data_IF_237478503947
#
_entry.id   IF_237478503947
#
_cell.length_a   1.000
_cell.length_b   1.000
_cell.length_c   1.000
_cell.angle_alpha   90.00
_cell.angle_beta   90.00
_cell.angle_gamma   90.00
#
_symmetry.space_group_name_H-M   'P 1'
#
loop_
_entity.id
_entity.type
_entity.pdbx_description
1 polymer ?
#
# COMPACT_ATOMS: atom_id res chain seq x y z
N UNK A 1 30.54 0.43 -1.20
CA UNK A 1 29.83 1.54 -1.55
C UNK A 1 29.63 1.70 -3.15
N UNK A 2 28.50 0.51 -3.23
CA UNK A 2 28.11 0.62 -4.38
C UNK A 2 27.37 1.07 -5.59
N UNK A 3 28.55 1.09 -6.58
CA UNK A 3 27.58 2.62 -7.40
C UNK A 3 26.29 2.03 -8.21
N UNK A 4 25.15 2.48 -7.63
CA UNK A 4 24.09 1.69 -8.07
C UNK A 4 23.32 3.24 -8.67
N UNK A 5 24.02 4.51 -8.73
CA UNK A 5 23.59 5.61 -9.09
C UNK A 5 23.96 6.10 -11.05
N UNK A 6 22.64 5.38 -11.83
CA UNK A 6 22.47 6.13 -12.65
C UNK A 6 22.93 5.04 -14.02
N UNK A 7 22.39 4.36 -14.74
CA UNK A 7 22.81 3.80 -16.14
C UNK A 7 22.16 4.35 -16.86
N UNK A 8 21.72 6.02 -16.77
CA UNK A 8 21.44 7.12 -17.61
C UNK A 8 22.27 7.88 -17.57
N UNK A 9 22.86 8.22 -18.64
CA UNK A 9 23.83 9.58 -18.44
C UNK A 9 23.17 10.71 -18.75
N UNK A 10 23.56 11.86 -17.99
CA UNK A 10 22.65 13.39 -17.65
C UNK A 10 21.98 13.78 -18.67
N UNK A 11 21.86 13.55 -20.48
CA UNK A 11 21.72 14.10 -21.62
C UNK A 11 20.49 13.47 -21.25
N UNK A 12 20.30 12.03 -21.25
CA UNK A 12 19.54 11.04 -21.22
C UNK A 12 17.94 11.15 -20.38
N UNK A 13 18.88 11.55 -19.55
CA UNK A 13 17.76 11.82 -18.11
C UNK A 13 17.13 12.87 -18.06
N UNK A 14 17.81 14.53 -18.61
CA UNK A 14 17.02 15.49 -18.65
C UNK A 14 16.04 15.51 -20.12
N UNK A 15 16.30 14.52 -20.91
CA UNK A 15 15.47 13.89 -21.96
C UNK A 15 14.23 13.61 -21.59
N UNK A 16 14.36 12.65 -20.80
CA UNK A 16 13.52 11.80 -19.89
C UNK A 16 12.22 12.80 -19.25
N UNK A 17 13.18 13.34 -18.27
CA UNK A 17 12.25 14.55 -17.23
C UNK A 17 11.81 15.39 -18.37
N UNK A 18 12.14 16.04 -19.47
CA UNK A 18 11.15 16.57 -20.61
C UNK A 18 10.02 15.72 -20.86
N UNK A 19 10.17 14.54 -21.10
CA UNK A 19 9.04 13.98 -21.82
C UNK A 19 7.93 13.35 -20.49
N UNK A 20 9.01 13.24 -19.77
CA UNK A 20 7.51 12.87 -18.21
C UNK A 20 7.05 14.30 -18.28
N UNK A 21 7.29 15.71 -18.03
CA UNK A 21 6.66 16.64 -17.80
C UNK A 21 5.66 16.94 -19.07
N UNK A 22 5.74 17.10 -20.28
CA UNK A 22 5.30 17.28 -21.07
C UNK A 22 3.61 15.87 -20.95
N UNK A 23 4.12 15.04 -20.71
CA UNK A 23 3.01 14.16 -20.61
C UNK A 23 2.11 14.35 -18.85
N UNK A 24 2.65 15.02 -18.14
CA UNK A 24 2.09 15.28 -17.52
C UNK A 24 0.96 16.57 -17.46
N UNK A 25 1.30 17.24 -18.65
CA UNK A 25 1.03 18.55 -18.63
C UNK A 25 -0.45 18.47 -19.83
N UNK A 26 -0.28 17.39 -20.48
CA UNK A 26 -1.17 16.64 -21.69
C UNK A 26 -2.37 15.42 -20.98
N UNK A 27 -2.15 15.25 -19.58
CA UNK A 27 -2.83 14.28 -19.20
C UNK A 27 -3.38 14.78 -18.17
N UNK A 28 -4.71 15.54 -17.77
CA UNK A 28 -5.53 15.91 -16.89
C UNK A 28 -5.55 14.98 -15.72
N UNK A 29 -5.84 15.25 -14.62
CA UNK A 29 -6.39 14.41 -13.19
C UNK A 29 -7.58 14.46 -12.93
N UNK A 30 -8.26 15.55 -14.13
CA UNK A 30 -9.81 15.54 -13.61
C UNK A 30 -10.48 14.30 -14.58
N UNK A 31 -11.69 13.61 -13.62
CA UNK A 31 -11.78 12.21 -13.99
C UNK A 31 -11.06 10.75 -13.90
N UNK A 32 -9.72 11.10 -14.17
CA UNK A 32 -9.09 9.84 -13.80
C UNK A 32 -9.49 9.29 -13.06
N UNK A 33 -9.33 7.78 -13.31
CA UNK A 33 -10.10 7.08 -12.37
C UNK A 33 -9.29 5.64 -12.76
N UNK A 34 -9.10 4.98 -11.51
CA UNK A 34 -8.68 3.70 -11.79
C UNK A 34 -8.70 2.62 -9.98
N UNK A 35 -9.08 1.51 -10.39
CA UNK A 35 -9.46 0.36 -9.36
C UNK A 35 -8.79 -0.83 -9.46
N UNK A 36 -8.57 -1.03 -7.99
CA UNK A 36 -8.04 -1.94 -8.19
C UNK A 36 -8.86 -3.30 -7.42
N UNK A 37 -9.65 -4.54 -8.13
CA UNK A 37 -10.39 -5.48 -8.11
C UNK A 37 -9.29 -6.64 -7.89
N UNK A 38 -9.87 -7.65 -7.18
CA UNK A 38 -9.69 -8.94 -6.62
C UNK A 38 -11.13 -9.37 -7.17
N UNK A 39 -10.60 -10.52 -8.27
CA UNK A 39 -12.09 -11.52 -8.37
C UNK A 39 -11.89 -12.54 -7.59
N UNK A 40 -12.30 -12.97 -6.30
CA UNK A 40 -11.83 -14.03 -5.78
C UNK A 40 -11.10 -14.27 -4.46
N UNK A 41 -9.95 -15.10 -4.06
CA UNK A 41 -9.12 -14.89 -2.88
C UNK A 41 -7.61 -15.82 -3.31
N UNK A 42 -7.57 -15.82 -4.45
CA UNK A 42 -5.91 -16.22 -4.86
C UNK A 42 -5.38 -14.97 -5.26
N UNK A 43 -3.83 -14.86 -5.54
CA UNK A 43 -2.94 -13.31 -6.03
C UNK A 43 -3.07 -13.13 -7.40
N UNK A 44 -3.39 -14.46 -8.16
CA UNK A 44 -3.32 -14.24 -9.46
C UNK A 44 -4.61 -13.75 -10.05
N UNK A 45 -5.67 -13.53 -9.04
CA UNK A 45 -7.22 -12.93 -8.79
C UNK A 45 -7.11 -11.78 -8.98
N UNK A 46 -6.42 -11.16 -9.43
CA UNK A 46 -6.33 -9.34 -9.59
C UNK A 46 -6.46 -8.61 -10.57
N UNK A 47 -7.24 -7.80 -10.94
CA UNK A 47 -7.12 -6.49 -11.91
C UNK A 47 -7.06 -5.16 -11.94
N UNK A 48 -6.45 -4.73 -12.45
CA UNK A 48 -6.60 -3.57 -12.71
C UNK A 48 -7.78 -2.40 -13.61
N UNK A 49 -8.35 -1.96 -13.13
CA UNK A 49 -9.78 -1.20 -13.66
C UNK A 49 -9.83 0.29 -14.06
N UNK A 50 -9.37 0.73 -15.21
CA UNK A 50 -9.43 1.84 -15.37
C UNK A 50 -9.61 2.56 -16.33
N UNK A 51 -10.39 3.96 -16.42
CA UNK A 51 -10.51 5.01 -17.76
C UNK A 51 -9.49 5.16 -18.44
N UNK A 52 -9.35 5.38 -19.86
CA UNK A 52 -8.51 6.20 -20.50
C UNK A 52 -7.46 7.01 -19.81
N UNK A 53 -7.97 8.03 -19.09
CA UNK A 53 -7.65 9.12 -18.17
C UNK A 53 -6.28 8.78 -17.11
N UNK A 54 -7.41 7.73 -16.30
CA UNK A 54 -6.62 6.95 -15.67
C UNK A 54 -5.68 5.94 -15.12
N UNK A 55 -6.03 5.03 -16.60
CA UNK A 55 -4.25 4.72 -17.15
C UNK A 55 -3.40 5.22 -17.49
N UNK A 56 -3.69 6.54 -18.45
CA UNK A 56 -2.58 7.40 -18.69
C UNK A 56 -1.92 7.89 -17.60
N UNK A 57 -2.71 8.34 -16.49
CA UNK A 57 -2.70 9.34 -15.36
C UNK A 57 -1.58 8.50 -14.36
N UNK A 58 -1.98 7.22 -14.77
CA UNK A 58 -1.32 5.94 -13.47
C UNK A 58 0.05 5.25 -14.13
N UNK A 59 0.15 5.58 -15.76
CA UNK A 59 1.71 5.95 -15.81
C UNK A 59 2.37 6.97 -16.21
N UNK A 60 1.39 7.93 -16.27
CA UNK A 60 2.62 9.41 -15.57
C UNK A 60 3.72 9.32 -13.98
N UNK A 61 2.67 8.79 -13.10
CA UNK A 61 2.38 8.78 -11.60
C UNK A 61 4.13 7.80 -11.90
N UNK A 62 3.80 6.80 -12.46
CA UNK A 62 4.78 5.75 -12.44
C UNK A 62 6.41 5.91 -13.24
N UNK A 63 5.88 6.58 -14.30
CA UNK A 63 7.08 7.63 -14.82
C UNK A 63 7.91 8.76 -13.81
N UNK A 64 7.28 9.55 -13.12
CA UNK A 64 7.54 10.45 -12.45
C UNK A 64 7.92 9.39 -11.27
N UNK A 65 8.25 8.95 -10.74
CA UNK A 65 8.35 7.70 -9.63
C UNK A 65 9.73 7.14 -10.15
N UNK A 66 10.12 6.97 -11.47
CA UNK A 66 11.52 6.47 -12.13
C UNK A 66 12.21 7.79 -12.03
N UNK A 67 12.53 8.54 -12.24
CA UNK A 67 13.25 9.56 -12.31
C UNK A 67 13.57 10.46 -10.82
N UNK A 68 12.53 10.00 -10.09
CA UNK A 68 13.05 10.76 -8.53
C UNK A 68 14.14 10.10 -7.87
N UNK A 69 15.21 10.64 -7.30
CA UNK A 69 16.35 9.78 -6.70
C UNK A 69 15.02 9.05 -5.48
N UNK A 70 15.88 7.35 -5.49
CA UNK A 70 15.31 6.83 -4.17
C UNK A 70 15.43 7.69 -2.50
N UNK A 71 14.54 7.83 -2.09
CA UNK A 71 14.81 7.95 -0.67
C UNK A 71 15.45 6.99 0.15
N UNK A 72 15.71 7.13 1.23
CA UNK A 72 16.48 6.11 2.17
C UNK A 72 15.51 5.15 2.75
N UNK A 73 14.58 5.13 2.36
CA UNK A 73 13.27 4.06 2.74
C UNK A 73 13.16 3.35 1.69
N UNK A 74 13.03 3.89 0.27
CA UNK A 74 12.68 3.83 -1.11
C UNK A 74 10.96 3.58 -1.07
N UNK A 75 10.52 4.57 0.06
CA UNK A 75 9.09 4.86 -0.73
C UNK A 75 8.94 5.93 -1.52
N UNK A 76 8.45 6.02 -2.30
CA UNK A 76 8.43 6.61 -3.68
C UNK A 76 7.15 7.66 -3.26
N UNK A 77 7.64 9.50 -3.54
CA UNK A 77 6.13 10.33 -3.26
C UNK A 77 5.05 10.29 -4.28
N UNK A 78 4.91 8.91 -4.49
CA UNK A 78 3.58 8.74 -5.45
C UNK A 78 1.97 8.79 -5.11
N UNK A 79 1.40 10.00 -5.38
CA UNK A 79 0.04 9.91 -4.73
C UNK A 79 -0.98 9.06 -5.78
N UNK A 80 -1.14 8.09 -5.72
CA UNK A 80 -2.33 7.51 -6.17
C UNK A 80 -3.18 7.39 -5.76
N UNK A 81 -3.74 7.85 -4.76
CA UNK A 81 -5.27 8.18 -4.01
C UNK A 81 -5.94 8.94 -4.71
N UNK A 82 -5.87 10.36 -5.10
CA UNK A 82 -6.58 10.46 -6.27
C UNK A 82 -7.22 9.74 -7.14
N UNK A 83 -6.62 8.82 -7.87
CA UNK A 83 -6.90 8.01 -8.88
C UNK A 83 -7.65 6.86 -8.54
N UNK A 84 -7.68 6.61 -7.31
CA UNK A 84 -8.70 5.52 -6.25
C UNK A 84 -9.79 5.97 -5.87
N UNK A 85 -10.98 5.51 -7.34
CA UNK A 85 -12.47 5.70 -7.10
C UNK A 85 -12.67 4.35 -6.20
N UNK A 86 -13.65 4.93 -5.58
CA UNK A 86 -14.87 3.47 -4.61
C UNK A 86 -15.70 3.12 -5.87
N UNK A 87 -16.05 1.74 -5.68
CA UNK A 87 -15.20 1.17 -4.28
C UNK A 87 -14.63 -0.04 -4.82
N UNK A 88 -13.19 0.22 -4.50
CA UNK A 88 -12.16 -0.30 -5.08
C UNK A 88 -11.81 -1.25 -3.87
N UNK A 89 -11.61 -2.70 -3.98
CA UNK A 89 -11.81 -3.98 -3.48
C UNK A 89 -10.37 -4.06 -3.01
N UNK A 90 -9.48 -3.36 -3.30
CA UNK A 90 -7.54 -3.72 -2.91
C UNK A 90 -7.22 -1.88 -3.17
N UNK A 91 -7.01 -1.13 -2.08
CA UNK A 91 -6.25 -0.61 -1.90
C UNK A 91 -4.59 -0.77 -2.02
N UNK A 92 -4.02 0.22 -2.18
CA UNK A 92 -2.64 0.32 -2.31
C UNK A 92 -2.29 1.54 -1.36
N UNK A 93 -1.58 1.30 -0.06
CA UNK A 93 -1.18 2.92 0.67
C UNK A 93 0.22 2.97 0.26
N UNK A 94 1.09 1.79 -0.30
CA UNK A 94 2.01 2.23 -0.72
C UNK A 94 2.82 1.48 -1.89
N UNK A 95 3.74 2.38 -2.83
CA UNK A 95 4.05 1.88 -4.02
C UNK A 95 5.98 1.71 -3.62
N UNK A 96 6.61 0.64 -3.42
CA UNK A 96 7.95 0.69 -2.99
C UNK A 96 8.73 0.78 -4.86
N UNK A 97 9.67 1.36 -4.65
CA UNK A 97 10.74 1.27 -6.08
C UNK A 97 11.85 0.46 -5.44
N UNK A 98 12.15 -0.84 -6.22
CA UNK A 98 13.89 -1.61 -5.85
C UNK A 98 14.43 -0.91 -6.78
N UNK A 99 15.61 -0.89 -6.69
CA UNK A 99 16.67 -0.75 -7.74
C UNK A 99 17.39 -2.48 -8.28
N UNK A 100 16.73 -3.20 -7.16
CA UNK A 100 17.27 -4.44 -7.68
C UNK A 100 15.76 -5.27 -7.69
N UNK A 101 15.50 -6.12 -8.27
CA UNK A 101 14.49 -7.18 -8.67
C UNK A 101 14.59 -8.53 -7.58
N UNK A 102 13.82 -8.45 -6.68
CA UNK A 102 14.27 -9.64 -5.68
C UNK A 102 14.55 -9.35 -4.41
N UNK A 103 15.29 -7.74 -4.26
CA UNK A 103 15.67 -7.23 -2.77
C UNK A 103 14.81 -7.59 -1.75
N UNK A 104 15.21 -8.04 -0.45
CA UNK A 104 13.54 -8.17 0.39
C UNK A 104 12.91 -7.39 0.86
N UNK A 105 11.75 -7.09 0.89
CA UNK A 105 11.07 -6.15 1.87
C UNK A 105 11.73 -5.65 3.36
N UNK A 106 12.11 -4.35 3.74
CA UNK A 106 12.83 -4.01 4.70
C UNK A 106 12.17 -4.64 5.61
N UNK A 107 12.46 -5.36 6.65
CA UNK A 107 11.94 -6.15 7.62
C UNK A 107 10.96 -5.50 8.78
N UNK A 108 11.11 -4.26 8.75
CA UNK A 108 10.32 -3.03 9.71
C UNK A 108 9.16 -3.16 9.21
N UNK A 109 8.73 -3.07 7.58
CA UNK A 109 7.22 -3.21 7.10
C UNK A 109 6.62 -4.54 7.28
N UNK A 110 7.30 -5.70 7.65
CA UNK A 110 6.67 -6.72 7.69
C UNK A 110 6.09 -7.20 9.55
N UNK A 111 7.19 -6.01 10.83
CA UNK A 111 6.95 -6.58 11.77
C UNK A 111 5.65 -6.15 11.91
N UNK A 112 5.53 -4.53 11.84
CA UNK A 112 4.56 -3.67 12.07
C UNK A 112 2.73 -4.34 12.24
N UNK A 113 2.84 -5.06 10.97
CA UNK A 113 1.50 -5.92 11.09
C UNK A 113 1.78 -7.14 12.04
N UNK A 114 2.51 -7.79 12.14
CA UNK A 114 3.04 -8.98 13.23
C UNK A 114 2.71 -8.34 14.79
N UNK A 115 2.65 -7.31 15.21
CA UNK A 115 2.61 -6.01 16.22
C UNK A 115 1.14 -5.80 17.09
N UNK A 116 0.86 -5.64 15.45
CA UNK A 116 -1.13 -5.10 15.73
C UNK A 116 -1.77 -6.38 15.97
N UNK A 117 -1.26 -7.71 15.18
CA UNK A 117 -1.91 -8.96 15.16
C UNK A 117 -1.94 -9.60 17.17
N UNK A 118 -0.80 -9.62 17.45
CA UNK A 118 -0.36 -9.92 18.42
C UNK A 118 -1.64 -9.14 19.27
N UNK A 119 -1.36 -7.90 19.50
CA UNK A 119 -1.68 -7.03 20.78
C UNK A 119 -3.40 -7.45 20.62
N UNK A 120 -3.86 -7.07 19.11
CA UNK A 120 -5.31 -7.88 19.20
C UNK A 120 -5.99 -8.99 20.08
N UNK A 121 -5.18 -10.31 19.76
CA UNK A 121 -5.16 -11.32 20.11
C UNK A 121 -5.08 -11.36 21.82
N UNK A 122 -4.35 -10.58 22.26
CA UNK A 122 -3.98 -10.62 23.86
C UNK A 122 -5.06 -9.52 24.22
N UNK A 123 -5.47 -8.57 23.42
CA UNK A 123 -6.54 -7.43 24.25
C UNK A 123 -8.20 -8.71 23.85
N UNK A 124 -8.43 -9.09 22.71
CA UNK A 124 -9.39 -10.14 22.78
C UNK A 124 -9.37 -11.57 24.29
N UNK A 125 -8.47 -12.03 24.37
CA UNK A 125 -8.09 -13.01 25.33
C UNK A 125 -8.53 -12.22 26.88
N UNK A 126 -8.31 -11.32 26.91
CA UNK A 126 -8.26 -10.58 28.29
C UNK A 126 -9.85 -10.31 28.39
N UNK A 127 -10.22 -9.78 27.25
CA UNK A 127 -12.38 -9.20 27.63
C UNK A 127 -12.90 -10.67 27.42
N UNK A 128 -12.37 -12.06 26.60
CA UNK A 128 -13.00 -12.99 27.13
C UNK A 128 -13.11 -13.57 28.54
N UNK A 129 -11.51 -14.14 28.78
CA UNK A 129 -11.65 -14.27 30.34
C UNK A 129 -11.89 -13.58 31.83
N UNK A 130 -12.33 -12.18 31.34
CA UNK A 130 -12.83 -10.74 31.91
C UNK A 130 -14.65 -11.37 32.30
N UNK A 131 -15.18 -11.73 30.99
CA UNK A 131 -16.62 -11.63 30.76
C UNK A 131 -16.84 -13.60 31.45
N UNK A 132 -15.98 -14.17 30.92
CA UNK A 132 -15.99 -15.62 31.70
C UNK A 132 -16.20 -15.67 33.03
N UNK A 133 -14.92 -15.12 33.87
CA UNK A 133 -14.94 -14.70 35.47
C UNK A 133 -16.01 -14.14 35.82
N UNK A 134 -16.98 -12.78 35.29
CA UNK A 134 -18.16 -12.14 35.57
C UNK A 134 -18.84 -13.28 35.48
N UNK A 135 -19.00 -14.09 34.56
CA UNK A 135 -20.25 -14.75 34.94
C UNK A 135 -20.07 -16.03 36.00
N UNK A 136 -19.17 -16.48 36.04
CA UNK A 136 -18.67 -17.32 37.16
C UNK A 136 -19.14 -16.95 38.35
N UNK A 137 -18.91 -15.65 38.14
CA UNK A 137 -18.94 -14.63 39.74
C UNK A 137 -20.40 -14.49 40.03
N UNK A 138 -21.04 -14.29 38.91
CA UNK A 138 -22.42 -14.52 38.75
C UNK A 138 -23.11 -15.32 39.09
N UNK A 139 -22.67 -16.93 38.38
CA UNK A 139 -23.38 -18.04 38.70
C UNK A 139 -23.03 -18.45 39.98
N UNK A 140 -21.63 -18.19 41.30
CA UNK A 140 -21.66 -18.30 42.23
C UNK A 140 -22.34 -17.42 43.26
N UNK A 141 -22.92 -16.19 43.02
CA UNK A 141 -23.68 -15.74 43.74
C UNK A 141 -25.21 -16.14 43.43
N UNK A 142 -25.70 -16.29 42.51
CA UNK A 142 -27.19 -17.02 42.54
C UNK A 142 -27.19 -18.11 43.21
N UNK A 143 -26.00 -19.04 43.04
CA UNK A 143 -26.56 -20.24 44.20
C UNK A 143 -25.95 -20.08 45.11
N UNK A 144 -25.39 -19.25 46.13
CA UNK A 144 -25.45 -18.82 47.13
C UNK A 144 -26.38 -18.42 47.44
N UNK A 145 -27.13 -17.52 47.03
CA UNK A 145 -28.75 -16.75 47.26
C UNK A 145 -29.95 -17.57 47.22
N UNK A 146 -29.63 -18.64 46.40
CA UNK A 146 -30.84 -19.36 46.21
C UNK A 146 -30.78 -20.13 47.58
#
# INVERSE_FOLDING_TARGET
MNDAQSELDAQSRAEIEGLVARLDALVPQEEAAIAFEQYGGDLDESKIVANQRGFLRFGVEMLKSAILPTGEEGDLPIDIRYLQTEPARIRFDWIVRRDRAGSPVPADQQTRSYMKDRLALVTCGVVVFAVAALAIVGLFTLLTYV
#
